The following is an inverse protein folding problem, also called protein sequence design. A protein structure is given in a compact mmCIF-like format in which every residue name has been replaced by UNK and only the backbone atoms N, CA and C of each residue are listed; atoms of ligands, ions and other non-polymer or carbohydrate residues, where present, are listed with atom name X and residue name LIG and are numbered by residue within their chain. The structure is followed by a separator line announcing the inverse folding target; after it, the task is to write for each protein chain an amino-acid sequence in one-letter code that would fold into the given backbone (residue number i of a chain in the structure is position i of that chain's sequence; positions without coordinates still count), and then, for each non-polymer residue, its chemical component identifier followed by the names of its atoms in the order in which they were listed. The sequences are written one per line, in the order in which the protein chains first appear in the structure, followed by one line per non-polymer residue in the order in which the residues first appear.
data_IF_787065458874
#
_entry.id   IF_787065458874
#
_cell.length_a   1.000
_cell.length_b   1.000
_cell.length_c   1.000
_cell.angle_alpha   90.00
_cell.angle_beta   90.00
_cell.angle_gamma   90.00
#
_symmetry.space_group_name_H-M   'P 1'
#
loop_
_entity.id
_entity.type
_entity.pdbx_description
1 polymer ?
#
# COMPACT_ATOMS: atom_id res chain seq x y z
N UNK A 1 -24.00 -19.17 -4.66
CA UNK A 1 -22.75 -19.14 -4.56
C UNK A 1 -22.60 -19.40 -3.22
N UNK A 2 -22.79 -20.30 -2.79
CA UNK A 2 -22.55 -20.95 -0.95
C UNK A 2 -21.04 -20.34 -0.71
N UNK A 3 -19.97 -20.34 -1.76
CA UNK A 3 -18.38 -20.04 -1.36
C UNK A 3 -18.24 -18.23 -1.41
N UNK A 4 -18.78 -17.76 -2.52
CA UNK A 4 -18.69 -16.15 -2.19
C UNK A 4 -19.49 -15.57 -0.84
N UNK A 5 -21.01 -16.22 -0.67
CA UNK A 5 -21.16 -16.18 0.92
C UNK A 5 -20.31 -16.31 1.79
N UNK A 6 -19.80 -17.51 2.12
CA UNK A 6 -19.15 -17.69 3.03
C UNK A 6 -17.90 -16.79 3.19
N UNK A 7 -17.05 -17.01 1.94
CA UNK A 7 -16.22 -15.53 2.55
C UNK A 7 -16.17 -14.31 2.67
N UNK A 8 -17.88 -13.97 2.45
CA UNK A 8 -18.61 -12.71 2.41
C UNK A 8 -18.33 -12.07 4.01
N UNK A 9 -18.96 -13.52 4.80
CA UNK A 9 -19.00 -13.29 5.91
C UNK A 9 -17.89 -13.30 6.54
N UNK A 10 -16.70 -13.77 6.32
CA UNK A 10 -15.52 -13.77 6.97
C UNK A 10 -14.91 -12.49 7.32
N UNK A 11 -14.93 -11.83 5.59
CA UNK A 11 -14.42 -10.28 5.53
C UNK A 11 -15.48 -8.85 6.21
N UNK A 12 -16.68 -9.63 6.25
CA UNK A 12 -17.59 -8.57 6.67
C UNK A 12 -17.49 -8.64 7.80
N UNK A 13 -17.33 -10.11 9.06
CA UNK A 13 -17.23 -9.66 10.49
C UNK A 13 -15.49 -9.03 10.85
N UNK A 14 -14.44 -9.54 10.71
CA UNK A 14 -13.23 -8.78 10.61
C UNK A 14 -13.98 -7.10 10.39
N UNK A 15 -14.46 -6.73 9.37
CA UNK A 15 -14.63 -5.20 8.68
C UNK A 15 -15.40 -4.79 10.64
N UNK A 16 -16.58 -5.52 10.70
CA UNK A 16 -17.27 -5.34 11.60
C UNK A 16 -16.86 -5.03 12.79
N UNK A 17 -15.81 -5.71 13.54
CA UNK A 17 -14.91 -6.06 14.44
C UNK A 17 -13.99 -4.91 14.29
N UNK A 18 -13.41 -4.60 13.55
CA UNK A 18 -12.49 -3.42 12.99
C UNK A 18 -13.44 -2.39 13.34
N UNK A 19 -14.04 -2.11 13.17
CA UNK A 19 -15.22 -0.81 13.17
C UNK A 19 -15.65 -1.02 14.52
N UNK A 20 -15.74 -1.65 15.00
CA UNK A 20 -16.44 -1.56 16.51
C UNK A 20 -15.47 -1.59 17.83
N UNK A 21 -14.07 -2.12 17.29
CA UNK A 21 -13.30 -2.42 18.55
C UNK A 21 -11.97 -1.13 18.39
N UNK A 22 -11.52 -0.62 19.52
CA UNK A 22 -10.52 0.16 19.60
C UNK A 22 -9.30 -0.65 20.17
N UNK A 23 -9.38 -2.08 19.38
CA UNK A 23 -8.42 -2.88 19.38
C UNK A 23 -7.50 -2.61 17.82
N UNK A 24 -7.18 -1.46 16.99
CA UNK A 24 -6.50 -1.73 15.89
C UNK A 24 -5.03 -1.95 15.63
N UNK A 25 -4.59 -1.34 17.16
CA UNK A 25 -3.36 -1.56 17.42
C UNK A 25 -2.72 -3.20 17.26
N UNK A 26 -3.68 -3.82 18.34
CA UNK A 26 -3.28 -5.26 18.57
C UNK A 26 -3.31 -6.32 17.48
N UNK A 27 -4.45 -5.76 16.50
CA UNK A 27 -4.90 -6.35 15.14
C UNK A 27 -3.40 -6.00 14.40
N UNK A 28 -2.74 -5.09 14.42
CA UNK A 28 -1.81 -4.24 13.50
C UNK A 28 -0.88 -5.10 14.19
N UNK A 29 -0.16 -5.39 14.78
CA UNK A 29 1.10 -6.03 15.96
C UNK A 29 1.00 -7.91 15.60
N UNK A 30 -0.40 -8.18 15.83
CA UNK A 30 -0.51 -9.84 15.32
C UNK A 30 -0.67 -10.06 13.67
N UNK A 31 -1.03 -8.91 12.62
CA UNK A 31 -0.66 -9.09 11.23
C UNK A 31 0.70 -8.60 11.04
N UNK A 32 1.31 -8.23 12.11
CA UNK A 32 2.95 -7.93 11.70
C UNK A 32 3.68 -8.94 12.10
N UNK A 33 3.37 -9.13 12.96
CA UNK A 33 4.08 -10.74 13.87
C UNK A 33 3.51 -12.25 12.77
N UNK A 34 2.77 -12.00 12.03
CA UNK A 34 2.49 -12.98 11.28
C UNK A 34 3.97 -12.73 9.93
N UNK A 35 3.53 -11.57 9.47
CA UNK A 35 4.01 -11.50 8.20
C UNK A 35 6.01 -11.52 8.71
N UNK A 36 6.23 -11.16 9.99
CA UNK A 36 7.85 -11.39 10.14
C UNK A 36 7.69 -13.23 9.94
N UNK A 37 6.61 -13.71 10.54
CA UNK A 37 7.01 -15.62 10.52
C UNK A 37 7.11 -15.83 8.82
N UNK A 38 6.60 -15.30 8.18
CA UNK A 38 6.52 -15.59 7.10
C UNK A 38 8.04 -15.12 5.97
N UNK A 39 8.23 -13.95 6.74
CA UNK A 39 9.38 -13.34 6.06
C UNK A 39 10.83 -14.29 6.63
N UNK A 40 10.63 -15.01 7.62
CA UNK A 40 11.71 -15.93 8.54
C UNK A 40 11.62 -16.86 7.47
N UNK A 41 10.59 -18.02 7.02
CA UNK A 41 10.05 -18.73 6.50
C UNK A 41 10.67 -18.48 4.61
N UNK A 42 10.47 -17.41 4.32
CA UNK A 42 11.11 -17.24 3.20
C UNK A 42 13.07 -17.16 3.29
N UNK A 43 13.41 -16.45 4.50
CA UNK A 43 14.83 -16.67 4.68
C UNK A 43 15.08 -18.09 4.98
N UNK A 44 14.40 -18.72 5.07
CA UNK A 44 14.67 -20.00 5.17
C UNK A 44 15.27 -21.20 3.73
N UNK A 45 13.99 -20.43 2.86
CA UNK A 45 14.16 -21.24 1.95
C UNK A 45 15.09 -20.63 0.96
N UNK A 46 15.45 -19.40 1.07
CA UNK A 46 16.77 -18.87 0.64
C UNK A 46 18.30 -18.99 0.73
N UNK A 47 18.16 -19.80 2.36
CA UNK A 47 19.35 -20.45 2.42
C UNK A 47 19.34 -22.12 1.75
N UNK A 48 18.92 -22.53 1.69
CA UNK A 48 17.92 -23.90 0.62
C UNK A 48 18.66 -23.29 -1.21
N UNK A 49 17.75 -22.42 -1.46
CA UNK A 49 17.78 -21.87 -2.78
C UNK A 49 18.73 -20.48 -2.93
N UNK A 50 19.64 -20.29 -3.28
CA UNK A 50 20.54 -19.09 -3.35
C UNK A 50 20.05 -17.90 -4.97
N UNK A 51 19.33 -18.73 -5.45
CA UNK A 51 18.47 -18.03 -6.26
C UNK A 51 17.31 -17.21 -5.91
N UNK A 52 16.96 -17.79 -4.90
CA UNK A 52 15.60 -17.62 -4.66
C UNK A 52 15.29 -15.65 -3.80
N UNK A 53 14.95 -14.93 -4.76
CA UNK A 53 15.04 -13.56 -4.42
C UNK A 53 13.77 -13.15 -3.75
N UNK A 54 12.54 -14.37 -3.19
CA UNK A 54 11.68 -14.02 -2.97
C UNK A 54 11.72 -12.55 -1.43
N UNK A 55 12.11 -12.95 -0.34
CA UNK A 55 12.43 -13.33 0.31
C UNK A 55 13.13 -11.44 0.57
N UNK A 56 14.20 -10.97 -0.66
CA UNK A 56 14.30 -9.61 -0.73
C UNK A 56 13.28 -8.65 -1.09
N UNK A 57 12.64 -9.43 -2.05
CA UNK A 57 11.27 -8.62 -2.74
C UNK A 57 10.39 -7.96 -1.87
N UNK A 58 10.03 -9.37 -0.60
CA UNK A 58 9.25 -9.10 0.35
C UNK A 58 9.19 -7.99 1.59
N UNK A 59 10.48 -7.89 1.86
CA UNK A 59 11.25 -7.12 2.78
C UNK A 59 11.67 -5.82 2.43
N UNK A 60 12.07 -5.05 0.59
CA UNK A 60 11.90 -3.87 0.23
C UNK A 60 10.60 -3.29 -0.21
N UNK A 61 9.68 -4.60 -0.23
CA UNK A 61 7.87 -3.70 -0.40
C UNK A 61 7.85 -3.39 1.06
N UNK A 62 7.92 -4.12 2.44
CA UNK A 62 7.55 -4.05 3.33
C UNK A 62 8.50 -2.66 4.19
N UNK A 63 9.93 -2.61 3.64
CA UNK A 63 10.80 -1.61 4.36
C UNK A 63 10.53 -0.45 3.64
N UNK A 64 9.95 -0.22 2.23
CA UNK A 64 9.92 0.51 1.17
C UNK A 64 10.72 1.18 0.62
N UNK A 65 10.82 2.53 -0.03
CA UNK A 65 11.55 3.00 -0.35
C UNK A 65 13.10 4.09 -0.21
N UNK A 66 12.74 3.90 1.23
CA UNK A 66 13.21 4.71 2.49
C UNK A 66 14.43 4.30 3.27
N UNK A 67 14.95 3.00 2.59
CA UNK A 67 16.13 2.31 3.74
C UNK A 67 17.03 2.54 2.57
N UNK A 68 18.60 3.09 3.11
CA UNK A 68 19.18 3.03 2.51
C UNK A 68 20.13 1.35 2.21
N UNK A 69 20.70 0.84 0.85
CA UNK A 69 21.07 -0.14 0.49
C UNK A 69 22.18 -0.84 1.21
N UNK A 70 23.06 -0.10 2.27
CA UNK A 70 23.30 -0.22 3.46
C UNK A 70 22.84 -1.48 4.34
N UNK A 71 21.46 -0.53 5.01
CA UNK A 71 20.43 -1.46 6.22
C UNK A 71 19.79 -1.90 5.52
N UNK A 72 19.67 -2.14 4.49
CA UNK A 72 18.96 -3.26 3.42
C UNK A 72 19.78 -4.54 3.74
N UNK A 73 20.97 -4.75 3.00
CA UNK A 73 21.95 -5.62 3.27
C UNK A 73 22.38 -6.38 4.87
N UNK A 74 22.66 -4.76 5.76
CA UNK A 74 22.33 -5.33 6.96
C UNK A 74 21.35 -6.21 7.48
N UNK A 75 20.13 -6.06 7.27
CA UNK A 75 18.59 -6.45 7.68
C UNK A 75 18.66 -7.95 7.00
N UNK A 76 19.09 -7.91 5.58
CA UNK A 76 19.18 -9.30 4.98
C UNK A 76 20.20 -10.23 5.30
N UNK A 77 21.42 -9.98 6.08
CA UNK A 77 22.04 -11.07 6.61
C UNK A 77 21.88 -11.13 8.40
N UNK A 78 21.43 -9.99 9.15
CA UNK A 78 20.92 -10.53 10.65
C UNK A 78 20.77 -12.31 10.76
N UNK A 79 20.65 -12.76 12.09
CA UNK A 79 20.20 -13.59 12.44
C UNK A 79 18.25 -13.59 12.91
N UNK A 80 17.54 -14.53 12.96
CA UNK A 80 16.05 -14.50 12.40
C UNK A 80 15.33 -13.62 13.97
N UNK A 81 16.02 -13.68 15.12
CA UNK A 81 15.15 -12.87 15.85
C UNK A 81 15.90 -11.51 16.07
N UNK A 82 17.16 -11.27 15.75
CA UNK A 82 17.92 -9.45 15.24
C UNK A 82 17.10 -9.37 14.12
N UNK A 83 16.56 -9.75 13.41
CA UNK A 83 15.65 -9.13 12.23
C UNK A 83 13.95 -8.96 12.80
N UNK A 84 13.69 -10.19 13.98
CA UNK A 84 12.25 -10.01 14.32
C UNK A 84 12.30 -8.61 14.96
N UNK A 85 13.66 -8.56 15.88
CA UNK A 85 13.35 -7.15 16.83
C UNK A 85 13.80 -5.78 16.15
N UNK A 86 14.17 -5.89 15.44
CA UNK A 86 14.38 -4.37 14.04
C UNK A 86 13.52 -4.20 13.53
N UNK A 87 12.28 -5.33 12.70
CA UNK A 87 11.36 -4.91 12.27
C UNK A 87 10.01 -4.36 13.73
N UNK A 88 9.85 -5.23 14.30
CA UNK A 88 9.17 -4.64 15.11
C UNK A 88 9.82 -3.14 15.66
N UNK A 89 10.90 -2.95 16.44
CA UNK A 89 11.63 -1.45 16.70
C UNK A 89 10.95 -0.35 15.47
N UNK A 90 11.41 -0.69 14.04
CA UNK A 90 11.52 0.12 13.18
C UNK A 90 9.37 0.56 13.33
N UNK A 91 9.09 -0.32 13.53
CA UNK A 91 7.34 -0.40 13.32
C UNK A 91 6.76 0.47 14.59
N UNK A 92 7.14 -0.30 15.92
CA UNK A 92 7.31 0.88 17.12
C UNK A 92 7.00 2.41 16.95
N UNK A 93 8.44 2.61 16.71
CA UNK A 93 9.16 3.97 16.64
C UNK A 93 8.30 4.58 15.47
N UNK A 94 7.92 4.01 13.86
CA UNK A 94 6.79 4.77 13.58
C UNK A 94 5.45 5.36 14.20
N UNK A 95 5.21 4.52 14.74
CA UNK A 95 3.32 4.72 15.31
C UNK A 95 3.76 5.10 16.77
N UNK A 96 4.43 5.58 17.43
CA UNK A 96 5.08 6.27 18.94
C UNK A 96 5.44 7.57 18.25
N UNK A 97 6.04 7.85 17.16
CA UNK A 97 5.92 9.13 16.33
C UNK A 97 5.02 9.82 15.83
N UNK A 98 3.88 8.93 15.02
CA UNK A 98 2.40 9.74 14.92
C UNK A 98 1.51 10.05 16.63
N UNK A 99 1.68 9.31 17.52
CA UNK A 99 0.44 9.55 18.37
C UNK A 99 1.64 10.69 19.00
N UNK A 100 2.41 10.71 19.05
CA UNK A 100 3.30 12.09 19.38
C UNK A 100 2.85 13.26 18.65
N UNK A 101 2.96 13.31 17.49
CA UNK A 101 2.20 14.47 16.42
C UNK A 101 0.62 14.46 16.73
N UNK A 102 -0.23 13.75 16.18
CA UNK A 102 -1.55 13.86 16.36
C UNK A 102 -2.22 13.18 17.37
N UNK A 103 -1.38 12.45 18.60
CA UNK A 103 -2.57 12.20 19.35
C UNK A 103 -2.71 10.51 19.01
N UNK A 104 -3.09 9.56 20.18
CA UNK A 104 -3.44 8.35 20.06
C UNK A 104 -4.22 7.95 19.81
N UNK A 105 -5.69 8.88 19.79
CA UNK A 105 -6.81 8.82 19.24
C UNK A 105 -7.16 8.64 17.44
N UNK A 106 -6.60 9.75 17.50
CA UNK A 106 -6.18 10.20 15.94
C UNK A 106 -5.54 8.77 15.05
N UNK A 107 -3.85 9.03 15.73
CA UNK A 107 -3.75 7.35 14.93
C UNK A 107 -4.21 5.95 15.22
N UNK A 108 -5.04 6.37 16.06
CA UNK A 108 -6.06 4.75 16.27
C UNK A 108 -6.78 4.56 14.36
N UNK A 109 -7.89 6.09 15.29
CA UNK A 109 -8.73 6.43 13.40
C UNK A 109 -7.57 5.95 12.35
N UNK A 110 -6.86 6.69 11.70
CA UNK A 110 -5.86 6.04 10.43
C UNK A 110 -5.62 4.71 10.40
N UNK A 111 -5.07 4.38 11.50
CA UNK A 111 -4.58 3.06 11.37
C UNK A 111 -6.09 2.16 10.73
N UNK A 112 -7.14 2.20 11.29
CA UNK A 112 -8.97 2.23 11.26
C UNK A 112 -8.95 2.17 10.05
N UNK A 113 -9.11 3.71 9.35
CA UNK A 113 -9.18 3.75 8.06
C UNK A 113 -8.53 3.55 6.93
N UNK A 114 -6.86 3.07 6.89
CA UNK A 114 -6.15 2.20 5.96
C UNK A 114 -6.61 0.70 6.13
N UNK A 115 -7.13 0.11 7.09
CA UNK A 115 -7.17 -1.03 7.52
C UNK A 115 -8.55 -1.63 6.10
N UNK A 116 -9.83 -0.26 7.00
CA UNK A 116 -11.45 -0.78 6.09
C UNK A 116 -11.21 -0.57 4.59
N UNK A 117 -10.29 0.51 4.05
CA UNK A 117 -9.66 0.92 3.00
C UNK A 117 -8.67 -0.24 2.44
N UNK A 118 -7.82 -1.21 3.24
CA UNK A 118 -7.27 -2.29 2.66
C UNK A 118 -8.35 -3.57 2.09
N UNK A 119 -9.17 -3.51 3.01
CA UNK A 119 -10.31 -4.18 3.00
C UNK A 119 -10.96 -4.60 1.84
N UNK A 120 -12.06 -3.48 1.28
CA UNK A 120 -12.58 -2.97 0.64
C UNK A 120 -11.82 -2.93 -0.69
N UNK A 121 -10.43 -2.30 -1.17
CA UNK A 121 -9.57 -2.54 -2.47
C UNK A 121 -9.30 -4.28 -2.67
N UNK A 122 -8.92 -4.91 -1.64
CA UNK A 122 -8.62 -6.81 -1.90
C UNK A 122 -9.68 -7.35 -2.07
N UNK A 123 -10.83 -7.10 -1.26
CA UNK A 123 -12.12 -7.67 -1.50
C UNK A 123 -12.82 -7.40 -2.91
N UNK A 124 -13.16 -6.28 -3.22
CA UNK A 124 -12.98 -5.75 -4.85
C UNK A 124 -12.59 -6.78 -6.04
N UNK A 125 -11.11 -6.48 -5.84
CA UNK A 125 -10.46 -7.43 -6.67
C UNK A 125 -10.71 -8.43 -6.73
N UNK A 126 -11.15 -9.07 -5.23
CA UNK A 126 -11.26 -10.63 -5.52
C UNK A 126 -12.89 -11.25 -6.40
N UNK A 127 -13.52 -10.60 -5.43
CA UNK A 127 -15.00 -10.77 -6.23
C UNK A 127 -14.63 -10.62 -7.89
N UNK A 128 -14.18 -10.08 -8.53
CA UNK A 128 -13.95 -9.66 -9.88
C UNK A 128 -13.07 -10.87 -10.10
N UNK A 129 -12.31 -11.71 -9.52
CA UNK A 129 -11.39 -12.42 -9.66
C UNK A 129 -12.44 -14.02 -9.98
N UNK A 130 -12.95 -13.83 -8.87
CA UNK A 130 -13.95 -15.03 -8.29
C UNK A 130 -14.83 -15.14 -9.94
N UNK A 131 -15.22 -14.07 -10.14
CA UNK A 131 -16.44 -13.68 -11.57
C UNK A 131 -15.68 -14.48 -12.91
N UNK A 132 -14.94 -14.02 -13.03
CA UNK A 132 -13.41 -14.08 -14.07
C UNK A 132 -13.36 -15.85 -14.27
N UNK A 133 -12.96 -16.75 -13.04
CA UNK A 133 -13.02 -18.28 -12.31
C UNK A 133 -14.34 -18.80 -12.87
N UNK A 134 -15.59 -17.99 -12.77
CA UNK A 134 -16.62 -18.51 -12.71
C UNK A 134 -17.14 -18.92 -14.44
N UNK A 135 -16.39 -18.02 -15.11
CA UNK A 135 -16.58 -17.88 -16.46
C UNK A 135 -15.61 -19.30 -17.76
N UNK A 136 -14.48 -19.12 -16.54
CA UNK A 136 -13.00 -19.94 -16.93
C UNK A 136 -13.38 -21.62 -16.65
N UNK A 137 -14.41 -21.58 -15.54
CA UNK A 137 -13.94 -22.84 -15.01
C UNK A 137 -14.59 -24.16 -16.01
N UNK A 138 -15.62 -24.10 -16.08
CA UNK A 138 -16.70 -24.78 -17.17
C UNK A 138 -15.97 -25.50 -18.41
N UNK A 139 -14.47 -25.34 -18.51
CA UNK A 139 -13.53 -25.66 -19.67
C UNK A 139 -12.82 -26.48 -19.43
N UNK A 140 -13.00 -26.90 -17.60
CA UNK A 140 -12.10 -27.96 -17.10
C UNK A 140 -12.38 -29.59 -17.26
N UNK A 141 -13.80 -29.61 -17.73
CA UNK A 141 -14.85 -30.45 -18.22
C UNK A 141 -14.05 -31.10 -18.94
N UNK A 142 -13.15 -30.88 -20.06
CA UNK A 142 -12.75 -31.19 -20.76
C UNK A 142 -11.38 -31.94 -21.04
N UNK A 143 -10.74 -31.79 -19.61
CA UNK A 143 -9.82 -32.79 -19.30
C UNK A 143 -10.58 -33.54 -17.45
N UNK A 144 -11.72 -34.06 -17.77
CA UNK A 144 -11.97 -35.13 -17.01
C UNK A 144 -12.35 -34.66 -15.44
N UNK A 145 -12.16 -33.35 -15.00
CA UNK A 145 -12.08 -32.94 -13.94
C UNK A 145 -13.97 -32.08 -13.56
N UNK A 146 -14.50 -32.72 -12.11
CA UNK A 146 -15.52 -31.81 -12.00
C UNK A 146 -15.50 -29.99 -12.15
N UNK A 147 -15.55 -29.59 -12.25
CA UNK A 147 -15.47 -28.52 -12.81
C UNK A 147 -16.39 -27.10 -11.36
N UNK A 148 -17.37 -27.95 -10.06
CA UNK A 148 -17.31 -27.33 -9.17
C UNK A 148 -16.20 -27.59 -8.00
N UNK A 149 -16.04 -29.17 -8.22
CA UNK A 149 -14.78 -29.12 -7.25
C UNK A 149 -13.83 -28.29 -7.40
N UNK A 150 -13.12 -28.09 -8.78
CA UNK A 150 -12.15 -26.86 -9.48
C UNK A 150 -12.29 -26.02 -8.73
N UNK A 151 -13.66 -25.14 -8.88
CA UNK A 151 -14.31 -23.88 -8.65
C UNK A 151 -13.73 -23.75 -7.37
N UNK A 152 -14.06 -24.49 -6.03
CA UNK A 152 -14.12 -24.85 -5.28
C UNK A 152 -12.63 -24.84 -4.31
N UNK A 153 -12.11 -25.15 -5.13
CA UNK A 153 -10.37 -25.45 -4.38
C UNK A 153 -9.76 -24.05 -4.80
N UNK A 154 -10.12 -23.54 -6.35
CA UNK A 154 -9.36 -22.39 -6.63
C UNK A 154 -10.02 -21.06 -5.81
N UNK A 155 -10.97 -21.33 -5.68
CA UNK A 155 -11.91 -20.10 -4.95
C UNK A 155 -11.22 -20.13 -3.34
N UNK A 156 -11.20 -21.14 -2.42
CA UNK A 156 -10.32 -20.99 -1.14
C UNK A 156 -8.95 -20.57 -1.73
N UNK A 157 -8.31 -21.00 -2.90
CA UNK A 157 -6.73 -20.76 -2.83
C UNK A 157 -6.85 -19.20 -2.72
N UNK A 158 -7.57 -18.48 -3.66
CA UNK A 158 -7.76 -17.16 -4.45
C UNK A 158 -7.92 -16.48 -3.34
N UNK A 159 -8.81 -16.98 -1.93
CA UNK A 159 -9.08 -15.71 -0.81
C UNK A 159 -8.24 -16.26 0.72
N UNK A 160 -7.70 -17.21 1.06
CA UNK A 160 -6.23 -17.44 1.27
C UNK A 160 -5.54 -16.62 0.79
N UNK A 161 -5.10 -16.39 -0.49
CA UNK A 161 -3.85 -15.16 -1.14
C UNK A 161 -4.69 -13.84 -0.66
N UNK A 162 -6.08 -13.64 -0.76
CA UNK A 162 -6.43 -12.15 -0.46
C UNK A 162 -6.51 -11.68 1.27
N UNK A 163 -6.56 -12.76 1.89
CA UNK A 163 -6.09 -12.71 3.66
C UNK A 163 -4.94 -12.01 3.66
N UNK A 164 -3.59 -13.04 3.14
CA UNK A 164 -2.53 -12.73 3.26
C UNK A 164 -2.31 -11.45 2.95
N UNK A 165 -2.89 -11.14 1.40
CA UNK A 165 -2.27 -10.17 0.52
C UNK A 165 -2.62 -8.61 1.91
N UNK A 166 -4.19 -8.70 2.14
CA UNK A 166 -4.91 -7.65 2.85
C UNK A 166 -3.51 -7.52 4.32
N UNK A 167 -3.73 -8.46 4.48
CA UNK A 167 -2.34 -7.81 6.23
C UNK A 167 -0.78 -7.39 5.25
N UNK A 168 -0.45 -7.68 4.42
CA UNK A 168 0.98 -7.37 3.68
C UNK A 168 0.74 -6.12 3.40
N UNK A 169 -0.63 -5.69 2.75
CA UNK A 169 -0.95 -4.43 2.11
C UNK A 169 -1.02 -3.00 3.37
N UNK A 170 -1.71 -4.19 4.41
CA UNK A 170 -1.65 -2.62 6.03
C UNK A 170 -0.66 -2.82 6.38
N UNK A 171 -0.02 -3.49 6.45
CA UNK A 171 1.54 -3.49 7.27
C UNK A 171 2.68 -2.43 6.55
N UNK A 172 2.33 -2.98 5.20
CA UNK A 172 3.35 -1.95 4.49
C UNK A 172 2.73 -0.57 4.18
N UNK A 173 1.62 -0.31 4.37
CA UNK A 173 1.25 0.77 4.01
C UNK A 173 1.84 2.19 5.83
N UNK A 174 1.22 0.99 6.81
CA UNK A 174 1.30 1.63 8.11
C UNK A 174 3.01 1.93 7.88
N UNK A 175 4.36 0.92 7.64
CA UNK A 175 5.84 0.68 7.79
C UNK A 175 6.17 2.34 7.07
N UNK A 176 5.01 2.76 6.03
CA UNK A 176 5.64 3.86 5.16
C UNK A 176 4.76 5.00 5.46
N UNK A 177 4.22 5.32 6.52
CA UNK A 177 3.11 5.99 6.47
C UNK A 177 4.06 7.11 7.01
N UNK A 178 4.17 8.68 6.56
CA UNK A 178 4.77 9.11 7.11
C UNK A 178 4.13 10.83 7.63
N UNK A 179 4.21 11.26 8.27
CA UNK A 179 3.65 12.58 8.60
C UNK A 179 4.21 13.61 7.88
N UNK A 180 3.82 14.70 7.63
CA UNK A 180 3.82 15.63 6.74
C UNK A 180 2.98 16.72 7.13
N UNK A 181 4.27 17.28 7.99
CA UNK A 181 3.51 18.78 8.22
C UNK A 181 3.05 19.84 7.15
N UNK A 182 1.99 20.60 7.33
CA UNK A 182 1.04 21.37 6.92
C UNK A 182 1.64 22.67 5.98
N UNK A 183 2.69 22.99 7.16
CA UNK A 183 3.33 23.98 6.30
C UNK A 183 4.49 23.48 5.12
N UNK A 184 4.83 22.52 4.74
CA UNK A 184 5.91 22.07 3.63
C UNK A 184 4.44 21.51 2.28
N UNK A 185 3.38 21.30 2.90
CA UNK A 185 2.21 21.73 1.80
C UNK A 185 2.14 23.50 1.31
N UNK A 186 1.98 24.28 2.36
CA UNK A 186 1.63 25.61 2.10
C UNK A 186 2.88 26.29 1.33
N UNK A 187 4.58 25.83 1.17
CA UNK A 187 5.78 25.90 1.08
C UNK A 187 5.05 25.62 -0.76
N UNK A 188 4.67 24.74 -0.88
CA UNK A 188 4.51 24.21 -2.23
C UNK A 188 3.50 25.14 -3.10
N UNK A 189 2.74 24.90 -2.27
CA UNK A 189 0.95 25.49 -2.69
C UNK A 189 1.23 27.25 -2.79
N UNK A 190 1.80 27.89 -2.01
CA UNK A 190 2.77 29.21 -2.23
C UNK A 190 3.86 29.12 -3.90
N UNK A 191 4.59 28.20 -4.14
CA UNK A 191 5.32 28.23 -5.15
C UNK A 191 4.32 28.28 -5.92
N UNK A 192 2.94 27.32 -6.26
CA UNK A 192 2.37 27.92 -7.32
C UNK A 192 1.38 28.47 -7.46
N UNK A 193 0.92 29.47 -6.61
CA UNK A 193 0.44 30.61 -6.31
C UNK A 193 1.57 32.07 -6.28
N UNK A 194 2.57 31.64 -6.23
CA UNK A 194 3.72 32.81 -6.91
C UNK A 194 3.95 32.51 -8.24
N UNK A 195 3.65 31.76 -8.83
CA UNK A 195 3.90 31.67 -10.42
C UNK A 195 2.77 31.77 -11.02
N UNK A 196 1.66 31.62 -10.50
CA UNK A 196 0.43 32.24 -11.62
C UNK A 196 0.65 33.52 -11.17
N UNK A 197 0.48 34.28 -10.04
CA UNK A 197 0.20 35.64 -9.63
C UNK A 197 1.82 36.26 -9.91
N UNK A 198 2.42 36.00 -11.14
CA UNK A 198 3.33 36.87 -11.64
C UNK A 198 2.99 37.88 -12.34
N UNK A 199 2.78 38.85 -11.64
CA UNK A 199 2.17 40.40 -12.82
C UNK A 199 2.33 39.94 -14.39
N UNK A 200 3.69 39.92 -14.66
CA UNK A 200 4.42 40.13 -16.11
C UNK A 200 3.58 38.59 -16.75
N UNK A 201 3.26 37.57 -16.33
CA UNK A 201 2.67 36.28 -16.54
C UNK A 201 0.91 37.09 -16.93
N UNK A 202 0.18 37.25 -16.04
CA UNK A 202 -1.10 37.54 -16.04
C UNK A 202 -1.29 38.80 -17.42
N UNK A 203 -0.63 39.21 -17.82
CA UNK A 203 -0.60 40.45 -18.74
C UNK A 203 -0.22 39.63 -20.06
N UNK A 204 0.46 38.36 -20.23
CA UNK A 204 0.49 38.15 -21.34
C UNK A 204 -1.04 36.66 -20.95
N UNK A 205 -1.32 36.14 -20.53
CA UNK A 205 -2.88 35.66 -20.41
C UNK A 205 -3.92 36.54 -21.26
N UNK A 206 -4.01 37.93 -20.52
CA UNK A 206 -5.16 39.11 -21.11
C UNK A 206 -5.27 39.69 -22.43
N UNK A 207 -3.44 39.17 -22.94
CA UNK A 207 -3.51 39.62 -24.41
C UNK A 207 -4.06 37.77 -25.27
N UNK A 208 -4.68 37.18 -25.08
CA UNK A 208 -5.67 36.16 -25.52
C UNK A 208 -5.02 35.60 -26.81
N UNK A 209 -3.14 35.92 -26.40
CA UNK A 209 -2.49 34.62 -27.12
C UNK A 209 -2.65 33.70 -27.33
N UNK A 210 -2.81 32.36 -28.15
CA UNK A 210 -2.62 31.34 -27.84
C UNK A 210 -1.12 30.36 -28.06
N UNK A 211 -0.46 30.58 -26.55
CA UNK A 211 0.35 29.97 -26.70
C UNK A 211 0.82 28.19 -26.21
N UNK A 212 2.40 27.98 -27.46
CA UNK A 212 2.22 26.92 -27.49
C UNK A 212 2.45 26.10 -26.39
N UNK A 213 2.14 25.01 -25.33
CA UNK A 213 2.67 23.99 -23.87
C UNK A 213 4.62 24.21 -24.43
N UNK A 214 4.89 24.06 -25.20
CA UNK A 214 6.49 23.70 -25.17
C UNK A 214 7.52 25.32 -25.32
N UNK A 215 6.46 26.23 -25.95
CA UNK A 215 7.18 27.39 -26.08
C UNK A 215 7.80 28.47 -25.36
N UNK A 216 8.58 29.34 -24.77
CA UNK A 216 9.65 29.48 -23.92
C UNK A 216 8.49 31.23 -23.94
N UNK A 217 7.95 30.95 -22.39
CA UNK A 217 7.11 32.53 -21.72
C UNK A 217 8.24 33.48 -21.80
N UNK A 218 7.69 34.44 -22.32
CA UNK A 218 8.53 35.83 -22.37
C UNK A 218 8.62 36.68 -21.20
N UNK A 219 7.76 36.40 -20.09
CA UNK A 219 7.82 36.50 -18.82
C UNK A 219 9.43 36.03 -17.75
N UNK A 220 9.37 34.74 -18.28
CA UNK A 220 10.05 34.07 -17.14
C UNK A 220 11.09 32.99 -17.86
N UNK A 221 11.30 33.26 -19.21
CA UNK A 221 12.11 31.90 -20.19
C UNK A 221 12.01 30.73 -19.70
N UNK A 222 11.01 30.14 -19.27
CA UNK A 222 10.74 29.15 -18.85
C UNK A 222 9.27 28.21 -19.98
N UNK A 223 9.86 27.06 -20.42
CA UNK A 223 8.66 26.33 -21.22
C UNK A 223 7.55 26.79 -20.58
N UNK A 224 6.21 27.60 -21.49
CA UNK A 224 4.67 27.95 -20.90
C UNK A 224 4.65 26.68 -19.85
N UNK A 225 4.33 25.62 -20.70
CA UNK A 225 3.79 24.21 -19.40
C UNK A 225 4.51 24.29 -17.78
N UNK A 226 5.55 25.11 -18.03
CA UNK A 226 6.12 25.13 -16.76
C UNK A 226 5.99 26.21 -15.60
N UNK A 227 5.00 27.01 -16.31
CA UNK A 227 4.95 28.41 -15.97
C UNK A 227 3.28 29.39 -15.91
N UNK A 228 3.34 29.99 -17.16
CA UNK A 228 1.72 30.64 -17.19
C UNK A 228 1.00 29.18 -17.42
N UNK A 229 1.15 28.36 -18.17
CA UNK A 229 0.58 27.19 -18.47
C UNK A 229 0.19 26.05 -17.35
N UNK A 230 0.65 26.29 -16.53
CA UNK A 230 0.80 24.83 -15.39
C UNK A 230 -0.59 25.33 -14.56
N UNK A 231 -1.68 24.94 -15.49
CA UNK A 231 -3.10 24.61 -14.29
C UNK A 231 -3.01 23.23 -14.64
#
# INVERSE_FOLDING_TARGET
DNVLNDQRHVIFSQRNDAMKSDKIFMYSDEFLKEMINDLIRLKMKKKTDPKNVEFENKLKMILGKNISTDNFEKLSQMDDNSLLKEILDIFTKNREERIKFIGEDQSQEIEKRIFLQSIDLNWKSHIQYLEQLRQVIGLRSYGQRDPLIEYKKEAFSLFSNLLDKLKLDFITILMNLKIVEKDSLKSSEKKREDIVNNPKCLLILKKGQKISRNEKCEATGKKFKNCCGAL
#
